data_IF_126556793216
#
_entry.id   IF_126556793216
#
_cell.length_a   1.000
_cell.length_b   1.000
_cell.length_c   1.000
_cell.angle_alpha   90.00
_cell.angle_beta   90.00
_cell.angle_gamma   90.00
#
_symmetry.space_group_name_H-M   'P 1'
#
loop_
_entity.id
_entity.type
_entity.pdbx_description
1 polymer ?
#
# COMPACT_ATOMS: atom_id res chain seq x y z
N UNK A 1 -0.05 26.02 -5.02
CA UNK A 1 -0.21 25.40 -3.83
C UNK A 1 1.17 25.61 -2.97
N UNK A 2 1.24 24.95 -1.70
CA UNK A 2 2.79 25.17 -1.03
C UNK A 2 3.88 25.03 -1.49
N UNK A 3 4.71 25.70 -1.58
CA UNK A 3 6.25 25.18 -1.54
C UNK A 3 7.34 25.37 -0.82
N UNK A 4 8.63 24.32 -0.84
CA UNK A 4 9.63 24.61 0.00
C UNK A 4 9.69 24.56 1.52
N UNK A 5 8.65 23.51 2.32
CA UNK A 5 7.86 23.91 3.66
C UNK A 5 8.59 22.43 4.08
N UNK A 6 9.07 22.57 5.32
CA UNK A 6 9.59 21.44 6.20
C UNK A 6 8.82 21.67 7.59
N UNK A 7 8.11 20.39 8.09
CA UNK A 7 7.44 19.94 9.43
C UNK A 7 8.45 19.08 10.03
N UNK A 8 9.22 19.68 10.99
CA UNK A 8 10.00 19.06 11.50
C UNK A 8 9.98 19.15 13.47
N UNK A 9 9.75 17.74 14.17
CA UNK A 9 10.39 17.54 15.46
C UNK A 9 8.78 17.84 16.19
N UNK A 10 7.08 17.72 15.36
CA UNK A 10 6.01 18.09 15.90
C UNK A 10 5.17 16.68 16.61
N UNK A 11 4.65 17.35 17.65
CA UNK A 11 3.31 16.29 17.96
C UNK A 11 2.21 16.50 17.51
N UNK A 12 1.16 16.11 16.30
CA UNK A 12 -0.02 16.29 15.91
C UNK A 12 -0.80 15.74 16.18
N UNK A 13 -1.88 15.98 17.39
CA UNK A 13 -2.72 15.06 17.90
C UNK A 13 -3.94 15.44 17.79
N UNK A 14 -5.48 14.22 18.35
CA UNK A 14 -6.59 14.55 18.88
C UNK A 14 -7.39 15.33 18.14
N UNK A 15 -7.61 15.03 16.65
CA UNK A 15 -8.56 15.88 15.43
C UNK A 15 -9.60 14.67 14.89
N UNK A 16 -10.57 15.58 14.38
CA UNK A 16 -11.95 15.01 14.31
C UNK A 16 -11.81 14.85 12.30
N UNK A 17 -10.92 15.36 11.98
CA UNK A 17 -10.40 15.33 10.64
C UNK A 17 -9.11 14.87 10.78
N UNK A 18 -9.05 15.53 9.39
CA UNK A 18 -7.23 14.88 9.24
C UNK A 18 -6.12 15.77 9.92
N UNK A 19 -4.98 14.98 10.45
CA UNK A 19 -3.80 15.24 11.03
C UNK A 19 -3.62 16.51 10.37
N UNK A 20 -2.93 16.32 9.14
CA UNK A 20 -2.27 17.54 8.36
C UNK A 20 -2.34 16.64 6.75
N UNK A 21 -3.16 17.56 6.00
CA UNK A 21 -3.10 17.77 4.86
C UNK A 21 -1.95 18.87 3.97
N UNK A 22 -1.74 18.31 3.29
CA UNK A 22 -0.36 18.91 2.68
C UNK A 22 -1.62 18.96 0.78
N UNK A 23 -0.94 20.45 0.42
CA UNK A 23 -1.56 20.62 -1.36
C UNK A 23 -0.39 20.88 -1.80
N UNK A 24 1.08 20.61 -2.21
CA UNK A 24 1.66 21.53 -2.73
C UNK A 24 3.43 20.47 -3.23
N UNK A 25 4.21 21.39 -3.68
CA UNK A 25 5.49 20.78 -3.98
C UNK A 25 6.95 20.64 -3.30
N UNK A 26 8.23 20.03 -3.01
CA UNK A 26 9.13 20.05 -2.30
C UNK A 26 8.61 20.80 -0.89
N UNK A 27 7.80 19.56 -0.10
CA UNK A 27 7.80 19.43 0.95
C UNK A 27 8.10 18.59 2.18
N UNK A 28 8.81 18.36 2.97
CA UNK A 28 9.27 17.48 3.80
C UNK A 28 8.29 17.47 5.47
N UNK A 29 8.15 16.11 5.52
CA UNK A 29 7.52 16.34 7.19
C UNK A 29 8.53 14.94 8.11
N UNK A 30 9.03 15.49 8.54
CA UNK A 30 10.55 14.54 9.09
C UNK A 30 10.30 14.68 10.36
N UNK A 31 10.39 13.60 11.47
CA UNK A 31 10.93 13.04 12.76
C UNK A 31 9.76 13.79 13.55
N UNK A 32 8.07 13.62 13.18
CA UNK A 32 6.88 13.97 13.26
C UNK A 32 6.20 12.75 14.29
N UNK A 33 5.34 13.18 15.22
CA UNK A 33 4.58 12.17 15.83
C UNK A 33 2.94 12.53 15.64
N UNK A 34 2.55 11.97 14.77
CA UNK A 34 1.08 11.70 14.32
C UNK A 34 -0.35 10.58 15.19
N UNK A 35 -0.57 11.32 15.84
CA UNK A 35 -1.75 9.73 16.31
C UNK A 35 -2.97 10.64 17.02
N UNK A 36 -4.08 9.77 17.35
CA UNK A 36 -5.32 9.94 18.14
C UNK A 36 -6.31 10.82 17.22
N UNK A 37 -6.07 10.35 15.67
CA UNK A 37 -7.30 10.85 15.21
C UNK A 37 -8.44 10.06 14.76
N UNK A 38 -9.40 11.03 14.33
CA UNK A 38 -11.03 10.36 13.74
C UNK A 38 -10.98 9.94 12.61
N UNK A 39 -9.68 10.72 11.46
CA UNK A 39 -9.78 10.26 10.32
C UNK A 39 -8.68 10.15 9.91
N UNK A 40 -7.89 10.49 8.50
CA UNK A 40 -6.47 9.79 8.21
C UNK A 40 -5.45 11.04 8.42
N UNK A 41 -4.45 10.49 9.13
CA UNK A 41 -3.74 11.29 9.65
C UNK A 41 -2.65 12.50 8.87
N UNK A 42 -2.05 11.62 7.88
CA UNK A 42 -1.49 12.45 6.86
C UNK A 42 -2.05 12.37 5.35
N UNK A 43 -2.33 13.70 5.23
CA UNK A 43 -3.44 13.52 3.37
C UNK A 43 -2.11 14.56 2.62
N UNK A 44 -1.54 13.88 1.79
CA UNK A 44 -0.86 14.55 0.90
C UNK A 44 -0.98 14.35 -0.63
N UNK A 45 -0.97 15.64 -1.35
CA UNK A 45 -0.69 15.94 -2.97
C UNK A 45 0.33 16.65 -3.77
N UNK A 46 0.71 16.56 -4.67
CA UNK A 46 1.77 17.53 -5.10
C UNK A 46 2.51 16.23 -5.70
N UNK A 47 4.22 17.35 -5.46
CA UNK A 47 5.52 16.07 -6.24
C UNK A 47 6.61 16.99 -5.15
N UNK A 48 7.75 16.04 -5.16
CA UNK A 48 8.92 15.96 -4.63
C UNK A 48 8.35 16.18 -3.34
N UNK A 49 7.29 15.45 -2.25
CA UNK A 49 6.66 15.30 -0.64
C UNK A 49 7.90 14.42 -0.32
N UNK A 50 8.29 14.79 0.91
CA UNK A 50 8.72 13.57 1.34
C UNK A 50 8.34 13.45 2.97
N UNK A 51 7.95 12.10 3.15
CA UNK A 51 7.24 11.87 4.90
C UNK A 51 8.07 11.11 5.05
N UNK A 52 9.14 11.40 6.12
CA UNK A 52 9.78 10.48 7.12
C UNK A 52 10.10 10.41 8.35
N UNK A 53 10.86 9.57 8.83
CA UNK A 53 11.30 9.26 10.02
C UNK A 53 9.63 9.56 11.09
N UNK A 54 8.71 9.13 10.95
CA UNK A 54 7.74 9.77 11.66
C UNK A 54 7.32 8.54 12.17
N UNK A 55 6.39 8.61 13.77
CA UNK A 55 5.55 7.72 14.07
C UNK A 55 4.19 7.93 14.05
N UNK A 56 3.47 6.86 13.43
CA UNK A 56 2.13 7.56 12.88
C UNK A 56 1.46 6.32 13.74
N UNK A 57 0.40 6.66 14.37
CA UNK A 57 -0.59 5.87 15.15
C UNK A 57 -2.17 5.81 15.78
N UNK A 58 -2.89 5.54 16.72
CA UNK A 58 -4.34 5.21 16.57
C UNK A 58 -4.68 6.15 15.56
N UNK A 59 -4.89 5.79 14.42
CA UNK A 59 -5.45 6.57 13.04
C UNK A 59 -6.85 5.67 12.88
N UNK A 60 -8.05 6.39 12.66
CA UNK A 60 -9.28 5.78 12.69
C UNK A 60 -9.41 5.61 11.06
N UNK A 61 -9.00 6.10 10.51
CA UNK A 61 -8.83 5.59 9.01
C UNK A 61 -7.15 5.32 8.26
N UNK A 62 -7.05 6.12 7.38
CA UNK A 62 -5.63 6.08 6.65
C UNK A 62 -4.77 6.24 7.53
N UNK A 63 -3.15 6.12 7.84
CA UNK A 63 -2.42 6.63 8.16
C UNK A 63 -1.03 7.62 7.23
N UNK A 64 -1.27 7.53 6.58
CA UNK A 64 -0.55 8.20 5.03
C UNK A 64 -1.19 7.67 3.71
N UNK A 65 -1.94 9.11 2.93
CA UNK A 65 -2.31 8.73 2.04
C UNK A 65 -1.26 9.93 1.02
N UNK A 66 -0.58 9.59 0.06
CA UNK A 66 -0.02 9.85 -0.80
C UNK A 66 -0.27 9.90 -2.42
N UNK A 67 -0.38 11.41 -2.98
CA UNK A 67 -1.21 11.33 -4.23
C UNK A 67 -0.29 12.28 -5.41
N UNK A 68 -0.23 12.11 -6.39
CA UNK A 68 0.97 12.44 -7.37
C UNK A 68 1.82 11.78 -8.77
N UNK A 69 2.21 12.86 -9.40
CA UNK A 69 2.64 12.33 -10.85
C UNK A 69 1.23 12.32 -11.70
N UNK A 70 1.25 12.04 -12.96
CA UNK A 70 0.45 12.10 -13.99
C UNK A 70 0.49 10.55 -14.94
N UNK A 71 -0.36 9.58 -14.70
CA UNK A 71 -0.72 8.54 -14.99
C UNK A 71 -0.91 8.73 -16.68
N UNK A 72 -1.54 9.22 -17.18
CA UNK A 72 -1.45 9.80 -18.85
C UNK A 72 -0.51 10.10 -19.67
N UNK A 73 0.77 10.75 -18.42
CA UNK A 73 1.99 10.79 -19.33
C UNK A 73 3.15 10.39 -19.21
N UNK A 74 2.69 9.13 -17.89
CA UNK A 74 3.79 8.41 -17.20
C UNK A 74 4.60 9.44 -16.45
N UNK A 75 4.43 10.54 -15.77
CA UNK A 75 5.38 11.41 -15.49
C UNK A 75 5.38 11.35 -13.71
N UNK A 76 6.78 10.73 -13.23
CA UNK A 76 7.00 10.76 -11.70
C UNK A 76 6.79 11.55 -10.80
N UNK A 77 5.88 11.83 -9.47
CA UNK A 77 5.62 12.22 -8.27
C UNK A 77 6.95 12.69 -7.87
N UNK A 78 7.93 11.94 -7.95
CA UNK A 78 9.09 11.74 -7.18
C UNK A 78 8.87 12.07 -5.45
N UNK A 79 7.48 11.34 -5.24
CA UNK A 79 6.99 11.65 -3.83
C UNK A 79 7.77 10.17 -3.02
N UNK A 80 8.35 10.39 -1.55
CA UNK A 80 8.71 9.21 -1.09
C UNK A 80 8.09 9.21 0.11
N UNK A 81 7.93 8.06 0.74
CA UNK A 81 7.51 7.81 1.99
C UNK A 81 8.28 6.92 2.89
N UNK A 82 9.69 6.90 3.22
CA UNK A 82 10.86 6.28 4.20
C UNK A 82 10.84 6.32 5.06
N UNK A 83 11.52 5.30 6.01
CA UNK A 83 11.79 5.06 7.11
C UNK A 83 10.78 5.61 8.43
N UNK A 84 9.41 5.26 8.83
CA UNK A 84 8.68 5.30 9.32
C UNK A 84 7.62 4.71 10.20
N UNK A 85 8.03 4.88 11.08
CA UNK A 85 6.88 3.81 12.30
C UNK A 85 5.67 3.77 12.22
N UNK A 86 4.94 2.74 11.30
CA UNK A 86 3.55 2.91 11.33
C UNK A 86 2.52 2.06 11.90
N UNK A 87 1.64 2.12 13.16
CA UNK A 87 1.13 1.08 13.64
C UNK A 87 -0.19 1.63 13.92
N UNK A 88 -1.60 0.84 14.23
CA UNK A 88 -2.86 0.93 14.85
C UNK A 88 -3.87 1.81 13.65
N UNK A 89 -3.50 1.80 12.97
CA UNK A 89 -4.38 2.44 11.94
C UNK A 89 -5.78 2.03 11.34
N UNK A 90 -6.37 2.78 10.90
CA UNK A 90 -8.04 1.39 10.87
C UNK A 90 -8.87 1.74 11.69
N UNK A 91 -8.78 2.34 12.51
CA UNK A 91 -9.37 1.54 14.08
C UNK A 91 -10.70 2.06 14.20
N UNK A 92 -11.58 2.58 13.43
CA UNK A 92 -12.90 3.34 13.35
C UNK A 92 -13.27 2.64 12.03
N UNK A 93 -12.59 3.03 10.73
CA UNK A 93 -12.98 1.77 9.38
C UNK A 93 -13.02 0.78 8.92
N UNK A 94 -12.08 -0.16 10.08
CA UNK A 94 -11.41 -1.58 9.33
C UNK A 94 -11.20 -2.34 7.99
N UNK A 95 -12.23 -1.25 7.59
CA UNK A 95 -11.66 -1.74 5.98
C UNK A 95 -11.53 -0.64 4.71
N UNK A 96 -10.64 -1.16 3.78
CA UNK A 96 -10.26 0.15 3.01
C UNK A 96 -9.61 0.97 3.15
N UNK A 97 -9.03 0.46 4.81
CA UNK A 97 -7.80 2.00 5.23
C UNK A 97 -6.30 1.26 5.50
N UNK A 98 -5.26 2.13 5.07
CA UNK A 98 -4.48 1.98 4.60
C UNK A 98 -3.30 2.66 5.83
N UNK A 99 -2.36 1.82 6.14
CA UNK A 99 -0.99 2.59 6.62
C UNK A 99 -0.54 3.27 5.35
N UNK A 100 -0.04 3.34 4.24
CA UNK A 100 -0.20 3.73 3.25
C UNK A 100 -0.89 3.75 1.89
N UNK A 101 -1.25 4.65 1.48
CA UNK A 101 -2.04 4.79 -0.03
C UNK A 101 -1.39 5.42 -0.88
N UNK A 102 -0.71 5.14 -1.47
CA UNK A 102 -0.03 5.76 -3.07
C UNK A 102 -0.46 5.95 -4.19
N UNK A 103 -0.89 6.72 -4.75
CA UNK A 103 -1.49 7.22 -6.45
C UNK A 103 -1.04 7.85 -7.04
N UNK A 104 -1.17 7.75 -8.29
CA UNK A 104 -0.40 8.45 -9.36
C UNK A 104 0.70 7.62 -10.02
N UNK A 105 2.02 8.54 -10.27
CA UNK A 105 2.81 7.88 -10.75
C UNK A 105 4.20 7.86 -10.19
N UNK A 106 4.81 6.41 -9.79
CA UNK A 106 6.03 6.64 -9.07
C UNK A 106 6.46 7.31 -7.67
N UNK A 107 5.77 6.72 -7.24
CA UNK A 107 5.99 6.84 -5.59
C UNK A 107 7.15 5.93 -5.06
N UNK A 108 7.72 6.36 -4.44
CA UNK A 108 8.91 5.38 -3.23
C UNK A 108 8.65 5.21 -2.04
N UNK A 109 8.09 4.16 -1.39
CA UNK A 109 7.61 3.75 -0.61
C UNK A 109 8.31 2.39 0.39
N UNK A 110 9.77 3.44 1.14
CA UNK A 110 10.66 2.28 1.42
C UNK A 110 11.20 2.50 3.12
N UNK A 111 11.82 1.33 3.10
CA UNK A 111 12.37 1.56 4.84
C UNK A 111 11.57 1.43 5.93
N UNK A 112 10.01 1.55 5.84
CA UNK A 112 8.97 1.67 7.17
C UNK A 112 8.77 0.47 7.36
N UNK A 113 8.63 0.35 9.11
CA UNK A 113 7.71 -0.40 10.11
C UNK A 113 6.63 -0.28 10.69
N UNK A 114 5.71 -1.42 9.75
CA UNK A 114 4.25 -1.54 9.49
C UNK A 114 3.64 -2.52 10.48
N UNK A 115 2.76 -2.34 11.53
CA UNK A 115 2.32 -3.45 12.16
C UNK A 115 0.85 -2.87 12.81
N UNK A 116 0.17 -3.78 13.29
CA UNK A 116 -1.05 -4.21 14.04
C UNK A 116 -2.30 -3.32 13.71
N UNK A 117 -2.95 -3.92 12.44
CA UNK A 117 -4.19 -3.13 12.08
C UNK A 117 -5.22 -4.48 11.55
N UNK A 118 -5.99 -4.04 11.45
CA UNK A 118 -7.41 -4.70 10.95
C UNK A 118 -7.37 -4.79 9.43
N UNK A 119 -6.68 -4.33 8.52
CA UNK A 119 -6.40 -4.48 7.29
C UNK A 119 -5.58 -4.06 6.07
N UNK A 120 -5.32 -4.06 5.34
CA UNK A 120 -4.21 -3.86 4.12
C UNK A 120 -3.11 -3.12 4.85
N UNK A 121 -1.52 -3.14 4.90
CA UNK A 121 -0.52 -1.97 4.69
C UNK A 121 -0.39 -1.15 4.26
N UNK A 122 0.26 -1.29 3.05
CA UNK A 122 0.04 -1.00 1.76
C UNK A 122 -0.63 -1.29 0.63
N UNK A 123 -1.11 0.06 -0.14
CA UNK A 123 -2.13 -0.28 -1.48
C UNK A 123 -1.04 0.91 -2.15
N UNK A 124 -1.20 0.50 -3.00
CA UNK A 124 -0.80 1.13 -4.43
C UNK A 124 -1.39 1.42 -5.85
N UNK A 125 -1.65 2.59 -6.45
CA UNK A 125 -2.75 2.58 -7.79
C UNK A 125 -1.62 3.66 -8.44
N UNK A 126 -1.57 3.15 -9.79
CA UNK A 126 -0.58 3.73 -10.90
C UNK A 126 0.38 3.31 -11.20
N UNK A 127 1.24 3.74 -12.47
CA UNK A 127 2.56 3.01 -12.87
C UNK A 127 3.95 3.39 -11.92
N UNK A 128 4.75 2.68 -11.96
CA UNK A 128 6.00 3.04 -11.65
C UNK A 128 5.83 2.88 -10.04
N UNK A 129 5.64 2.73 -9.24
CA UNK A 129 5.36 2.64 -8.05
C UNK A 129 7.15 2.15 -7.48
N UNK A 130 7.63 2.27 -6.41
CA UNK A 130 8.29 1.55 -5.73
C UNK A 130 8.17 0.93 -4.53
N UNK A 131 8.14 -0.69 -3.70
CA UNK A 131 7.58 -0.90 -2.72
C UNK A 131 8.68 -1.16 -2.53
N UNK A 132 9.83 -1.22 -0.93
CA UNK A 132 10.84 -1.72 -1.22
C UNK A 132 11.56 -1.45 0.34
N UNK A 133 12.01 -2.77 0.56
CA UNK A 133 12.82 -2.79 2.22
C UNK A 133 11.46 -2.60 3.23
N UNK A 134 10.68 -2.44 3.45
CA UNK A 134 9.87 -2.57 4.20
C UNK A 134 9.31 -3.80 5.05
N UNK A 135 8.91 -3.67 6.17
CA UNK A 135 9.05 -4.75 7.19
C UNK A 135 6.98 -4.45 7.62
N UNK A 136 6.36 -5.31 7.12
CA UNK A 136 5.12 -5.43 7.16
C UNK A 136 4.58 -6.47 8.45
N UNK A 137 4.05 -6.59 9.32
CA UNK A 137 3.64 -7.76 9.96
C UNK A 137 2.36 -7.93 11.14
N UNK A 138 1.85 -8.59 11.55
CA UNK A 138 0.56 -8.33 12.45
C UNK A 138 -0.58 -7.10 11.47
N UNK A 139 -0.81 -7.52 10.44
CA UNK A 139 -1.91 -6.89 9.58
C UNK A 139 -2.98 -8.15 8.93
N UNK A 140 -4.16 -7.23 8.36
CA UNK A 140 -5.14 -7.90 8.10
C UNK A 140 -5.79 -8.75 8.84
N UNK A 141 -5.86 -8.69 10.40
CA UNK A 141 -6.15 -9.22 11.85
C UNK A 141 -7.70 -9.62 11.95
N UNK A 142 -8.24 -8.57 10.97
CA UNK A 142 -10.08 -8.32 11.27
C UNK A 142 -10.72 -8.69 10.12
N UNK A 143 -10.32 -8.98 8.95
CA UNK A 143 -10.70 -8.96 7.34
C UNK A 143 -10.58 -9.95 6.66
N UNK A 144 -11.37 -10.26 5.39
CA UNK A 144 -10.84 -10.95 4.65
C UNK A 144 -10.73 -9.98 3.50
N UNK A 145 -10.36 -10.94 2.37
CA UNK A 145 -10.02 -9.78 1.19
C UNK A 145 -8.96 -9.26 1.50
N UNK A 146 -7.83 -9.59 1.37
CA UNK A 146 -6.91 -8.46 2.36
C UNK A 146 -5.63 -9.22 1.80
N UNK A 147 -4.53 -8.26 1.67
CA UNK A 147 -3.44 -7.99 1.20
C UNK A 147 -2.34 -7.60 1.98
N UNK A 148 -1.58 -8.12 2.76
CA UNK A 148 -0.60 -7.26 3.71
C UNK A 148 -0.24 -5.87 2.38
N UNK A 149 0.48 -6.06 1.13
CA UNK A 149 0.66 -5.62 -0.01
C UNK A 149 -0.27 -5.62 -0.95
N UNK A 150 -0.59 -4.29 -1.39
CA UNK A 150 -1.93 -4.75 -2.05
C UNK A 150 -1.94 -3.59 -3.22
N UNK A 151 -2.49 -4.28 -4.44
CA UNK A 151 -2.51 -3.32 -5.86
C UNK A 151 -4.01 -4.20 -6.40
N UNK A 152 -4.74 -3.44 -7.31
CA UNK A 152 -5.63 -4.48 -8.20
C UNK A 152 -6.56 -3.33 -9.15
N UNK A 153 -6.66 -3.77 -10.13
CA UNK A 153 -7.91 -3.36 -11.24
C UNK A 153 -7.51 -2.39 -12.09
N UNK A 154 -6.34 -2.55 -11.96
CA UNK A 154 -5.49 -1.71 -13.10
C UNK A 154 -4.72 -2.52 -14.48
N UNK A 155 -5.35 -2.57 -15.55
CA UNK A 155 -4.40 -3.31 -16.64
C UNK A 155 -3.16 -2.02 -17.09
N UNK A 156 -3.42 -1.12 -16.81
CA UNK A 156 -2.54 -0.16 -17.46
C UNK A 156 -1.82 0.31 -16.20
N UNK A 157 -1.54 -0.31 -14.84
CA UNK A 157 0.04 0.27 -13.89
C UNK A 157 1.51 -0.24 -14.35
N UNK A 158 1.54 -0.22 -15.05
CA UNK A 158 2.73 -1.35 -15.41
C UNK A 158 4.31 -0.22 -14.85
N UNK A 159 5.30 -1.41 -14.57
CA UNK A 159 6.39 -0.72 -14.04
C UNK A 159 6.81 -0.28 -12.47
N UNK A 160 5.75 -0.77 -11.91
CA UNK A 160 5.69 -1.59 -10.38
C UNK A 160 6.84 -1.95 -9.96
N UNK A 161 7.18 -2.15 -8.67
CA UNK A 161 8.04 -3.10 -8.15
C UNK A 161 7.93 -3.13 -6.35
N UNK A 162 7.84 -4.80 -6.35
CA UNK A 162 7.63 -4.52 -4.73
C UNK A 162 8.75 -5.63 -4.57
N UNK A 163 9.93 -5.30 -4.10
CA UNK A 163 10.79 -5.97 -3.48
C UNK A 163 11.77 -5.42 -2.18
N UNK A 164 12.29 -7.08 -1.93
CA UNK A 164 13.35 -7.06 -0.53
C UNK A 164 12.44 -6.51 0.52
N UNK A 165 11.10 -6.67 0.39
CA UNK A 165 10.53 -6.35 1.83
C UNK A 165 9.98 -7.51 2.62
N UNK A 166 9.97 -7.80 3.65
CA UNK A 166 9.89 -8.52 5.16
C UNK A 166 8.43 -8.29 5.48
N UNK A 167 7.54 -9.53 5.00
CA UNK A 167 6.11 -9.66 5.45
C UNK A 167 5.58 -11.02 5.95
N UNK A 168 5.25 -10.81 6.91
CA UNK A 168 4.66 -11.93 8.33
C UNK A 168 3.82 -11.56 9.30
N UNK A 169 3.39 -12.69 9.64
CA UNK A 169 2.61 -13.01 10.59
C UNK A 169 1.01 -12.30 10.14
N UNK A 170 0.84 -12.28 8.93
CA UNK A 170 -0.39 -11.97 8.19
C UNK A 170 -1.67 -12.63 8.12
N UNK A 171 -2.78 -11.95 8.61
CA UNK A 171 -4.03 -12.49 8.58
C UNK A 171 -4.12 -13.23 10.48
N UNK A 172 -5.01 -13.07 10.99
CA UNK A 172 -5.81 -14.26 11.82
C UNK A 172 -6.92 -15.34 12.18
N UNK A 173 -6.54 -16.05 12.85
CA UNK A 173 -8.10 -17.16 12.87
C UNK A 173 -8.57 -17.49 11.68
N UNK A 174 -9.28 -17.82 10.78
CA UNK A 174 -9.79 -18.09 9.18
C UNK A 174 -9.93 -17.31 8.73
N UNK A 175 -9.36 -15.95 8.80
CA UNK A 175 -9.41 -14.83 7.82
C UNK A 175 -8.31 -15.13 6.71
N UNK A 176 -8.81 -15.23 5.57
CA UNK A 176 -7.67 -15.48 4.43
C UNK A 176 -7.10 -14.15 3.52
N UNK A 177 -5.62 -14.07 4.21
CA UNK A 177 -4.86 -12.45 3.86
C UNK A 177 -3.64 -13.35 3.76
N UNK A 178 -3.89 -12.42 2.25
CA UNK A 178 -2.28 -12.76 1.35
C UNK A 178 -1.11 -11.85 2.03
N UNK A 179 0.12 -12.05 1.71
CA UNK A 179 0.95 -11.76 1.68
C UNK A 179 1.48 -10.57 0.63
N UNK A 180 1.26 -10.52 -0.52
CA UNK A 180 0.87 -10.27 -1.72
C UNK A 180 0.29 -10.26 -2.87
N UNK A 181 -0.82 -9.15 -2.86
CA UNK A 181 -1.93 -9.50 -3.44
C UNK A 181 -1.85 -8.62 -5.00
N UNK A 182 -2.05 -9.34 -6.03
CA UNK A 182 -1.98 -8.48 -7.22
C UNK A 182 -3.65 -8.50 -7.59
N UNK A 183 -4.27 -7.96 -7.72
CA UNK A 183 -6.05 -8.11 -7.53
C UNK A 183 -6.54 -7.56 -9.31
N UNK A 184 -7.39 -8.42 -9.52
CA UNK A 184 -8.31 -8.06 -10.28
C UNK A 184 -7.51 -7.53 -11.86
N UNK A 185 -6.92 -8.46 -11.94
CA UNK A 185 -6.04 -7.96 -13.42
C UNK A 185 -5.20 -7.24 -13.51
N UNK A 186 -4.71 -7.06 -12.42
CA UNK A 186 -3.08 -5.76 -12.24
C UNK A 186 -2.52 -6.38 -12.93
N UNK A 187 -1.81 -5.74 -13.99
CA UNK A 187 -0.89 -6.18 -14.99
C UNK A 187 0.70 -5.32 -15.01
N UNK A 188 2.04 -6.23 -15.24
CA UNK A 188 2.85 -5.56 -15.11
C UNK A 188 3.74 -4.70 -14.56
N UNK A 189 3.72 -5.89 -13.22
CA UNK A 189 4.43 -5.49 -12.28
C UNK A 189 5.49 -6.71 -11.77
N UNK A 190 6.57 -6.07 -11.17
CA UNK A 190 7.82 -7.14 -10.47
C UNK A 190 7.75 -7.32 -8.98
N UNK A 191 7.84 -9.00 -8.54
CA UNK A 191 7.53 -9.06 -7.32
C UNK A 191 8.63 -9.43 -7.19
N UNK A 192 9.85 -9.26 -6.24
CA UNK A 192 10.76 -9.73 -6.57
C UNK A 192 12.10 -9.77 -5.15
N UNK A 193 12.62 -10.82 -4.54
CA UNK A 193 13.44 -10.74 -3.49
C UNK A 193 12.94 -10.51 -2.05
N UNK A 194 11.42 -10.88 -2.15
CA UNK A 194 10.56 -10.40 -0.75
C UNK A 194 11.05 -11.82 0.25
N UNK A 195 10.64 -11.73 1.48
CA UNK A 195 10.37 -13.02 2.49
C UNK A 195 9.32 -12.80 2.95
N UNK A 196 8.27 -13.41 3.09
CA UNK A 196 6.81 -13.72 3.02
C UNK A 196 7.02 -15.24 4.25
N UNK A 197 6.37 -14.77 5.74
CA UNK A 197 6.20 -15.67 6.21
C UNK A 197 5.72 -15.65 7.45
N UNK A 198 4.52 -16.79 7.31
CA UNK A 198 3.31 -17.50 8.47
C UNK A 198 2.26 -16.21 8.03
N UNK A 199 1.66 -16.81 6.79
CA UNK A 199 0.28 -16.05 6.22
C UNK A 199 -0.68 -16.95 6.38
N UNK A 200 -2.10 -16.81 6.86
CA UNK A 200 -3.25 -17.21 6.91
C UNK A 200 -3.75 -17.76 5.39
N UNK A 201 -3.31 -16.87 4.45
CA UNK A 201 -3.90 -17.26 3.02
C UNK A 201 -2.68 -17.82 2.19
N UNK A 202 -2.49 -16.74 0.71
CA UNK A 202 -1.91 -17.13 -0.51
C UNK A 202 -0.44 -16.14 -0.05
N UNK A 203 1.08 -16.67 -0.10
CA UNK A 203 2.28 -16.03 -0.26
C UNK A 203 1.93 -15.14 -0.86
N UNK A 204 1.69 -15.24 -2.49
CA UNK A 204 1.28 -14.06 -3.40
C UNK A 204 0.37 -14.98 -3.93
N UNK A 205 -0.78 -13.84 -4.16
CA UNK A 205 -1.91 -13.76 -4.89
C UNK A 205 -2.02 -13.15 -6.52
N UNK A 206 -1.70 -14.05 -7.37
CA UNK A 206 -2.41 -12.58 -8.76
C UNK A 206 -3.57 -13.15 -9.20
N UNK A 207 -4.63 -12.26 -9.40
CA UNK A 207 -6.09 -12.32 -10.03
C UNK A 207 -6.35 -11.76 -11.35
N UNK A 208 -5.85 -12.63 -12.28
CA UNK A 208 -6.26 -12.82 -13.54
C UNK A 208 -4.91 -11.57 -14.76
N UNK A 209 -4.04 -10.77 -13.88
CA UNK A 209 -3.52 -10.02 -14.73
C UNK A 209 -2.12 -10.63 -15.59
N UNK A 210 -1.61 -9.62 -16.51
CA UNK A 210 -0.49 -10.58 -17.56
C UNK A 210 1.01 -10.02 -17.36
N UNK A 211 1.61 -10.32 -18.08
CA UNK A 211 2.78 -9.12 -17.95
C UNK A 211 3.79 -9.19 -15.98
N UNK A 212 3.24 -9.84 -15.35
CA UNK A 212 3.38 -9.58 -13.69
C UNK A 212 4.58 -10.59 -13.78
N UNK A 213 6.11 -10.53 -13.46
CA UNK A 213 7.10 -11.07 -12.97
C UNK A 213 7.29 -11.58 -11.35
N UNK A 214 7.64 -12.38 -10.97
CA UNK A 214 7.53 -13.06 -9.95
C UNK A 214 8.38 -13.93 -9.52
N UNK A 215 9.85 -13.55 -9.05
CA UNK A 215 10.85 -14.38 -8.69
C UNK A 215 11.74 -13.64 -7.63
N UNK A 216 12.42 -15.12 -7.12
CA UNK A 216 13.71 -14.58 -6.28
C UNK A 216 12.47 -14.60 -4.95
N UNK A 217 11.45 -14.87 -4.80
CA UNK A 217 10.84 -14.44 -3.67
C UNK A 217 11.08 -15.68 -2.60
N UNK A 218 11.62 -15.56 -1.33
CA UNK A 218 11.37 -17.30 0.08
C UNK A 218 9.78 -16.65 0.46
N UNK A 219 9.18 -17.38 0.38
CA UNK A 219 7.69 -17.84 0.96
C UNK A 219 7.89 -19.16 2.25
N UNK A 220 7.48 -18.74 3.40
CA UNK A 220 7.53 -19.63 4.38
C UNK A 220 5.90 -20.04 5.11
N UNK A 221 5.89 -21.09 5.18
CA UNK A 221 4.18 -21.37 5.85
C UNK A 221 3.13 -20.35 5.36
N UNK A 222 2.56 -20.86 4.35
CA UNK A 222 1.29 -19.95 3.86
C UNK A 222 0.55 -21.06 3.63
N UNK A 223 -0.54 -20.75 4.74
CA UNK A 223 -1.83 -21.30 5.06
C UNK A 223 -2.67 -22.25 3.95
N UNK A 224 -2.39 -21.08 2.83
CA UNK A 224 -3.04 -21.78 1.29
C UNK A 224 -1.59 -22.28 0.39
N UNK A 225 -1.83 -22.23 -0.92
CA UNK A 225 -0.41 -22.34 -1.56
C UNK A 225 0.30 -20.76 -1.41
N UNK A 226 1.60 -21.85 -1.79
CA UNK A 226 2.85 -19.97 -1.89
C UNK A 226 2.56 -18.99 -2.76
N UNK A 227 2.03 -19.82 -3.78
CA UNK A 227 1.83 -18.81 -5.78
C UNK A 227 0.52 -19.39 -5.78
N UNK A 228 -0.75 -18.24 -5.72
CA UNK A 228 -1.49 -18.84 -6.47
C UNK A 228 -1.91 -17.84 -7.89
N UNK A 229 -2.35 -18.22 -8.90
CA UNK A 229 -2.97 -17.23 -10.28
C UNK A 229 -4.04 -18.05 -10.51
N UNK A 230 -5.46 -17.06 -10.50
CA UNK A 230 -6.47 -17.36 -11.43
C UNK A 230 -6.79 -16.90 -12.43
N UNK A 231 -7.91 -16.96 -12.81
CA UNK A 231 -7.97 -16.37 -14.46
C UNK A 231 -9.45 -15.11 -14.35
N UNK A 232 -9.74 -15.03 -13.51
CA UNK A 232 -11.09 -13.56 -13.00
C UNK A 232 -11.10 -12.63 -14.36
N UNK A 233 -9.70 -12.28 -14.27
CA UNK A 233 -10.01 -10.71 -15.09
C UNK A 233 -10.35 -11.85 -16.69
N UNK A 234 -9.73 -12.97 -16.95
CA UNK A 234 -10.14 -13.46 -18.52
C UNK A 234 -11.71 -13.75 -18.36
N UNK A 235 -11.78 -14.45 -17.62
CA UNK A 235 -13.26 -15.23 -17.32
C UNK A 235 -14.52 -14.09 -17.38
N UNK A 236 -14.23 -13.13 -16.57
CA UNK A 236 -15.11 -11.58 -16.62
C UNK A 236 -15.34 -11.17 -17.92
N UNK A 237 -14.18 -11.57 -18.18
CA UNK A 237 -13.98 -10.47 -20.23
C UNK A 237 -15.00 -11.40 -21.13
N UNK A 238 -14.80 -12.91 -20.85
CA UNK A 238 -15.59 -13.75 -21.84
C UNK A 238 -17.19 -13.85 -21.11
N UNK A 239 -17.17 -13.37 -20.15
CA UNK A 239 -18.82 -13.67 -19.56
C UNK A 239 -19.68 -12.45 -19.69
N UNK A 240 -18.87 -11.44 -20.29
CA UNK A 240 -19.74 -10.04 -20.47
C UNK A 240 -19.74 -9.57 -19.06
N UNK A 241 -19.21 -9.78 -17.96
CA UNK A 241 -19.06 -9.17 -16.67
C UNK A 241 -17.78 -7.99 -16.96
N UNK A 242 -17.19 -7.59 -17.94
CA UNK A 242 -15.91 -7.31 -17.83
C UNK A 242 -15.57 -5.32 -18.15
N UNK A 243 -17.09 -5.20 -18.69
CA UNK A 243 -17.26 -3.44 -18.50
C UNK A 243 -16.34 -2.10 -16.93
N UNK A 244 -16.53 -3.20 -16.21
CA UNK A 244 -15.74 -2.19 -15.13
C UNK A 244 -14.01 -2.50 -15.39
N UNK A 245 -13.92 -3.35 -15.92
CA UNK A 245 -12.90 -3.40 -16.46
C UNK A 245 -12.10 -2.44 -17.66
N UNK A 246 -12.86 -1.82 -18.39
CA UNK A 246 -12.33 -0.25 -18.81
C UNK A 246 -12.97 0.61 -18.97
N UNK A 247 -13.65 0.96 -17.82
CA UNK A 247 -14.14 2.26 -17.51
C UNK A 247 -12.97 3.09 -16.39
N UNK A 248 -11.72 2.32 -16.47
CA UNK A 248 -11.13 2.91 -15.45
C UNK A 248 -9.34 3.25 -16.65
#
# INVERSE_FOLDING_TARGET
>A
GAEYINFSGLNISATRANGLNINGNHITVDNCRFYDFHDTAIQAEGTHITIQNNEVFNVGADAIVIKGGDIATVSPSHNVVYNNYIHHWGQIGKTSEYAVFASGCGVLISHNEVHDAPHQAILWDGPNHVIEYNEVYNVCLETDDCGALYAGRRFDAYGSAVRYNYIHNIGSGSAVAQGIYLDDGLSGQTVYGNVIADVTGYGIQVGGGRDNIIENNLIINSGKSTIEYDSRARDGMLNGEGDWFYEH
#
